data_IF_943335363406
#
_entry.id   IF_943335363406
#
_cell.length_a   1.000
_cell.length_b   1.000
_cell.length_c   1.000
_cell.angle_alpha   90.00
_cell.angle_beta   90.00
_cell.angle_gamma   90.00
#
_symmetry.space_group_name_H-M   'P 1'
#
loop_
_entity.id
_entity.type
_entity.pdbx_description
1 polymer ?
#
# COMPACT_ATOMS: atom_id res chain seq x y z
N UNK A 1 20.52 -18.00 12.67
CA UNK A 1 20.70 -16.60 11.24
C UNK A 1 19.93 -16.10 11.31
N UNK A 2 20.40 -14.56 11.61
CA UNK A 2 19.73 -13.63 11.61
C UNK A 2 19.55 -13.03 9.81
N UNK A 3 18.29 -12.70 9.62
CA UNK A 3 17.86 -12.45 8.38
C UNK A 3 18.85 -11.15 8.01
N UNK A 4 18.89 -11.17 6.84
CA UNK A 4 20.28 -10.35 5.91
C UNK A 4 19.37 -8.48 6.38
N UNK A 5 20.15 -7.72 6.79
CA UNK A 5 19.81 -6.71 7.20
C UNK A 5 19.67 -6.05 5.65
N UNK A 6 18.07 -5.35 5.50
CA UNK A 6 17.98 -4.91 4.03
C UNK A 6 18.38 -3.00 4.05
N UNK A 7 19.30 -2.82 3.97
CA UNK A 7 19.74 -0.93 4.02
C UNK A 7 18.84 -0.53 3.44
N UNK A 8 18.36 0.49 3.54
CA UNK A 8 17.23 0.90 2.34
C UNK A 8 18.78 2.43 2.22
N UNK A 9 18.83 2.61 0.50
CA UNK A 9 19.32 3.62 -0.52
C UNK A 9 19.51 4.78 0.60
N UNK A 10 20.77 5.73 0.38
CA UNK A 10 20.86 7.05 0.87
C UNK A 10 19.65 7.90 0.53
N UNK A 11 19.62 9.02 1.08
CA UNK A 11 18.53 9.97 1.15
C UNK A 11 18.86 10.03 -0.31
N UNK A 12 17.23 10.22 -0.66
CA UNK A 12 17.42 11.32 -1.99
C UNK A 12 15.65 12.17 -1.97
N UNK A 13 15.60 13.71 -0.81
CA UNK A 13 14.60 14.16 -1.43
C UNK A 13 14.16 14.80 -2.61
N UNK A 14 12.88 14.15 -3.12
CA UNK A 14 12.63 14.47 -4.55
C UNK A 14 11.80 13.09 -4.51
N UNK A 15 10.76 13.36 -5.55
CA UNK A 15 10.25 11.60 -6.31
C UNK A 15 11.24 10.67 -6.53
N UNK A 16 11.82 9.66 -5.21
CA UNK A 16 12.55 8.44 -6.65
C UNK A 16 11.93 7.69 -6.62
N UNK A 17 10.69 7.34 -7.99
CA UNK A 17 9.78 6.23 -8.11
C UNK A 17 11.10 4.74 -8.20
N UNK A 18 10.10 3.74 -7.97
CA UNK A 18 10.75 2.74 -7.85
C UNK A 18 10.79 1.87 -9.29
N UNK A 19 11.99 1.51 -9.24
CA UNK A 19 12.99 0.63 -10.30
C UNK A 19 11.77 0.18 -11.45
N UNK A 20 11.04 -0.58 -10.62
CA UNK A 20 9.53 -1.79 -11.04
C UNK A 20 8.52 -1.18 -10.48
N UNK A 21 6.81 -1.72 -11.51
CA UNK A 21 5.65 -1.61 -10.54
C UNK A 21 5.58 -3.10 -9.69
N UNK A 22 4.86 -2.97 -8.88
CA UNK A 22 4.63 -3.50 -7.94
C UNK A 22 4.44 -4.97 -7.85
N UNK A 23 4.80 -6.02 -7.17
CA UNK A 23 4.61 -7.50 -7.77
C UNK A 23 5.57 -7.85 -9.36
N UNK A 24 6.24 -6.46 -9.98
CA UNK A 24 6.83 -7.21 -11.16
C UNK A 24 8.21 -6.17 -11.05
N UNK A 25 8.74 -6.23 -9.86
CA UNK A 25 10.59 -5.96 -9.82
C UNK A 25 10.63 -5.07 -8.26
N UNK A 26 11.64 -4.68 -8.43
CA UNK A 26 12.04 -3.74 -6.96
C UNK A 26 11.48 -2.43 -7.00
N UNK A 27 10.93 -2.15 -5.68
CA UNK A 27 10.13 -1.19 -5.13
C UNK A 27 10.76 -0.49 -3.87
N UNK A 28 12.21 -0.81 -3.85
CA UNK A 28 12.61 0.51 -2.74
C UNK A 28 13.08 1.29 -3.49
N UNK A 29 13.22 2.50 -2.98
CA UNK A 29 13.13 4.33 -3.02
C UNK A 29 14.39 4.36 -2.04
N UNK A 30 14.76 5.81 -1.58
CA UNK A 30 15.46 6.22 -0.70
C UNK A 30 14.48 6.76 0.74
N UNK A 31 15.17 6.75 1.62
CA UNK A 31 14.78 7.02 2.74
C UNK A 31 14.34 8.66 2.67
N UNK A 32 12.99 8.87 2.98
CA UNK A 32 12.65 10.22 2.46
C UNK A 32 12.22 10.77 1.55
N UNK A 33 12.28 9.74 0.14
CA UNK A 33 11.94 10.24 -1.10
C UNK A 33 10.23 9.48 -1.49
N UNK A 34 9.56 10.13 -2.02
CA UNK A 34 8.39 9.99 -2.31
C UNK A 34 8.19 8.65 -3.47
N UNK A 35 7.77 7.68 -3.08
CA UNK A 35 7.69 6.50 -4.05
C UNK A 35 6.77 6.54 -5.00
N UNK A 36 5.86 6.50 -4.68
CA UNK A 36 4.27 6.97 -5.68
C UNK A 36 3.50 7.61 -5.05
N UNK A 37 2.56 8.07 -5.99
CA UNK A 37 1.40 9.36 -5.38
C UNK A 37 -0.03 7.75 -5.71
N UNK A 38 -1.20 7.90 -5.10
CA UNK A 38 -2.18 6.98 -5.17
C UNK A 38 -3.64 8.48 -5.30
N UNK A 39 -4.11 7.97 -6.20
CA UNK A 39 -5.24 8.66 -6.28
C UNK A 39 -6.55 7.48 -5.46
N UNK A 40 -7.57 8.30 -4.82
CA UNK A 40 -9.01 7.80 -4.80
C UNK A 40 -9.47 7.70 -6.14
N UNK A 41 -9.73 6.62 -6.09
CA UNK A 41 -11.26 6.31 -7.29
C UNK A 41 -12.48 5.44 -6.78
N UNK A 42 -13.52 5.61 -7.36
CA UNK A 42 -14.50 5.16 -6.69
C UNK A 42 -14.14 3.80 -7.19
N UNK A 43 -14.60 2.34 -6.15
CA UNK A 43 -14.74 1.06 -6.01
C UNK A 43 -15.55 0.40 -7.46
N UNK A 44 -16.40 0.77 -7.37
CA UNK A 44 -17.33 0.81 -8.30
C UNK A 44 -17.15 0.77 -10.20
N UNK A 45 -16.02 1.77 -10.46
CA UNK A 45 -15.60 2.35 -11.52
C UNK A 45 -13.81 1.79 -12.07
N UNK A 46 -13.89 1.05 -10.82
CA UNK A 46 -12.37 0.66 -10.66
C UNK A 46 -11.36 -0.44 -11.90
N UNK A 47 -12.72 -1.31 -12.29
CA UNK A 47 -12.27 -2.14 -13.46
C UNK A 47 -12.56 -1.50 -14.49
N UNK A 48 -13.74 -0.87 -14.32
CA UNK A 48 -13.83 0.39 -15.94
C UNK A 48 -12.22 0.96 -16.45
N UNK A 49 -11.86 1.60 -15.02
CA UNK A 49 -10.77 2.82 -15.41
C UNK A 49 -9.56 1.96 -16.04
N UNK A 50 -8.67 0.60 -15.29
CA UNK A 50 -7.66 -0.26 -15.37
C UNK A 50 -8.46 -0.94 -17.05
N UNK A 51 -9.36 -1.00 -17.53
CA UNK A 51 -9.42 -1.62 -18.64
C UNK A 51 -8.81 -0.54 -19.30
N UNK A 52 -9.34 1.09 -19.09
CA UNK A 52 -9.34 2.34 -20.56
C UNK A 52 -7.50 2.28 -20.43
N UNK A 53 -6.90 2.41 -19.25
CA UNK A 53 -5.73 2.51 -18.87
C UNK A 53 -5.01 1.52 -20.19
N UNK A 54 -5.14 0.06 -20.15
CA UNK A 54 -4.79 -0.78 -21.30
C UNK A 54 -4.94 -0.58 -22.68
N UNK A 55 -6.59 -0.22 -22.82
CA UNK A 55 -6.66 0.56 -24.22
C UNK A 55 -6.36 1.45 -24.56
N UNK A 56 -5.43 2.49 -23.89
CA UNK A 56 -4.49 3.45 -23.90
C UNK A 56 -3.07 3.30 -24.18
N UNK A 57 -2.89 1.78 -23.99
CA UNK A 57 -2.17 1.07 -23.90
C UNK A 57 -1.15 1.39 -22.80
N UNK A 58 -1.19 1.67 -21.66
CA UNK A 58 -0.53 1.94 -20.47
C UNK A 58 -0.16 0.67 -19.71
N UNK A 59 0.92 0.53 -19.51
CA UNK A 59 1.25 -0.91 -18.66
C UNK A 59 1.18 -0.64 -17.42
N UNK A 60 0.75 -1.76 -16.78
CA UNK A 60 -0.05 -1.96 -15.54
C UNK A 60 0.89 -2.90 -14.32
N UNK A 61 0.69 -2.66 -13.49
CA UNK A 61 0.89 -3.74 -12.05
C UNK A 61 -0.34 -4.68 -12.72
N UNK A 62 -0.45 -6.12 -12.11
CA UNK A 62 -1.41 -6.93 -11.63
C UNK A 62 -2.72 -5.94 -10.35
N UNK A 63 -4.01 -6.16 -10.65
CA UNK A 63 -4.24 -6.02 -9.53
C UNK A 63 -4.16 -6.15 -8.27
N UNK A 64 -4.07 -5.45 -7.15
CA UNK A 64 -3.82 -5.80 -5.86
C UNK A 64 -4.84 -5.67 -5.20
N UNK A 65 -5.11 -6.64 -4.08
CA UNK A 65 -6.27 -6.58 -3.45
C UNK A 65 -5.75 -7.09 -1.82
N UNK A 66 -5.90 -5.68 -1.65
CA UNK A 66 -4.60 -5.31 0.31
C UNK A 66 -5.90 -5.82 1.04
N UNK A 67 -5.41 -7.04 2.13
CA UNK A 67 -5.71 -7.92 2.61
C UNK A 67 -5.03 -7.97 4.29
N UNK A 68 -5.51 -7.78 5.50
CA UNK A 68 -5.02 -8.35 6.73
C UNK A 68 -3.83 -9.37 7.12
N UNK A 69 -4.23 -9.98 6.64
CA UNK A 69 -3.67 -11.48 6.89
C UNK A 69 -1.90 -12.02 6.16
N UNK A 70 -1.09 -13.00 6.62
CA UNK A 70 -0.22 -12.71 6.14
C UNK A 70 0.48 -12.43 4.76
N UNK A 71 -0.26 -12.57 3.60
CA UNK A 71 0.25 -11.90 2.39
C UNK A 71 -0.51 -10.93 1.97
N UNK A 72 -0.68 -10.08 2.87
CA UNK A 72 -0.90 -8.56 2.62
C UNK A 72 -1.66 -8.32 1.18
N UNK A 73 -2.15 -9.40 0.06
CA UNK A 73 -2.62 -9.01 -0.87
C UNK A 73 -3.76 -10.71 -0.89
N UNK A 74 -4.64 -10.03 -1.91
CA UNK A 74 -5.78 -11.52 -1.80
C UNK A 74 -5.39 -11.55 -3.01
N UNK A 75 -5.59 -13.16 -4.06
CA UNK A 75 -5.65 -13.51 -5.28
C UNK A 75 -7.27 -13.18 -5.78
N UNK A 76 -8.11 -12.69 -4.43
CA UNK A 76 -9.21 -12.74 -5.51
C UNK A 76 -10.42 -12.05 -4.25
N UNK A 77 -11.39 -10.96 -4.69
CA UNK A 77 -12.01 -10.25 -4.29
C UNK A 77 -13.11 -11.07 -2.59
N UNK A 78 -12.76 -10.52 -1.77
CA UNK A 78 -13.79 -11.21 -0.37
C UNK A 78 -14.18 -9.85 0.82
N UNK A 79 -14.82 -9.88 1.56
CA UNK A 79 -15.11 -8.98 2.36
C UNK A 79 -14.31 -8.23 3.59
N UNK A 80 -12.92 -8.98 3.31
CA UNK A 80 -11.69 -8.59 3.76
C UNK A 80 -10.58 -8.09 2.99
N UNK A 81 -11.17 -7.68 2.02
CA UNK A 81 -10.22 -6.38 0.68
C UNK A 81 -10.62 -5.41 1.69
N UNK A 82 -9.53 -4.44 1.69
CA UNK A 82 -9.82 -3.09 2.40
C UNK A 82 -9.60 -2.06 1.64
N UNK A 83 -9.05 -2.39 0.48
CA UNK A 83 -8.24 -1.62 -1.29
C UNK A 83 -7.93 -2.31 -1.94
N UNK A 84 -8.40 -2.00 -3.47
CA UNK A 84 -7.97 -2.61 -4.63
C UNK A 84 -6.99 -1.86 -5.05
N UNK A 85 -6.05 -1.63 -5.43
CA UNK A 85 -5.16 -1.29 -6.52
C UNK A 85 -4.08 -1.34 -7.88
N UNK A 86 -3.86 -0.87 -8.73
CA UNK A 86 -3.35 -0.92 -9.51
C UNK A 86 -2.36 0.05 -9.59
N UNK A 87 -1.32 0.03 -9.73
CA UNK A 87 0.31 0.85 -10.20
C UNK A 87 0.47 1.29 -11.68
N UNK A 88 0.61 2.15 -12.50
CA UNK A 88 0.88 2.39 -13.92
C UNK A 88 2.60 3.78 -13.62
N UNK A 89 3.32 3.71 -14.44
CA UNK A 89 4.23 4.81 -14.44
C UNK A 89 3.56 6.03 -15.34
N UNK A 90 3.49 7.26 -15.22
CA UNK A 90 3.36 8.42 -15.84
C UNK A 90 4.17 8.69 -17.08
N UNK A 91 3.99 9.31 -18.51
CA UNK A 91 5.48 9.56 -18.89
C UNK A 91 6.44 10.36 -18.67
N UNK A 92 6.75 10.70 -17.50
CA UNK A 92 8.00 11.49 -16.68
C UNK A 92 8.12 10.73 -15.62
N UNK A 93 8.14 9.53 -15.49
CA UNK A 93 8.23 8.19 -15.05
C UNK A 93 7.81 8.47 -13.42
N UNK A 94 6.93 8.92 -12.94
CA UNK A 94 6.44 9.30 -11.39
C UNK A 94 5.55 7.44 -11.69
N UNK A 95 5.71 7.05 -11.10
CA UNK A 95 4.81 5.60 -10.42
C UNK A 95 3.38 6.34 -9.55
N UNK A 96 2.48 5.91 -10.15
CA UNK A 96 0.74 6.45 -9.92
C UNK A 96 0.40 5.56 -9.94
N UNK A 97 -0.99 5.49 -9.00
CA UNK A 97 -1.39 4.22 -8.26
C UNK A 97 -2.88 4.85 -8.41
N UNK A 98 -4.19 4.03 -9.03
CA UNK A 98 -5.84 4.05 -8.54
C UNK A 98 -5.19 3.08 -7.58
N UNK A 99 -6.14 4.07 -5.93
CA UNK A 99 -6.60 3.26 -4.87
C UNK A 99 -7.90 3.52 -4.84
N UNK A 100 -9.04 2.02 -4.60
CA UNK A 100 -10.37 2.07 -4.67
C UNK A 100 -10.32 1.30 -3.21
N UNK A 101 -10.54 2.10 -2.13
CA UNK A 101 -11.27 1.72 -0.75
C UNK A 101 -12.55 0.95 -0.64
N UNK A 102 -12.80 0.09 -0.75
CA UNK A 102 -13.72 -1.25 -0.71
C UNK A 102 -14.23 -1.43 0.34
N UNK A 103 -14.22 -0.63 1.79
CA UNK A 103 -14.75 -0.67 2.99
C UNK A 103 -14.97 0.88 4.02
N UNK A 104 -15.14 1.49 4.69
CA UNK A 104 -15.81 2.30 5.27
C UNK A 104 -14.42 2.06 6.15
N UNK A 105 -13.18 2.98 6.46
CA UNK A 105 -12.72 3.55 7.23
C UNK A 105 -12.82 3.45 8.55
N UNK A 106 -12.62 3.57 9.69
CA UNK A 106 -13.08 4.10 11.49
C UNK A 106 -13.81 2.61 12.71
N UNK A 107 -14.12 3.58 13.44
CA UNK A 107 -14.64 2.72 14.50
C UNK A 107 -13.92 1.01 15.30
N UNK A 108 -14.35 0.84 15.69
CA UNK A 108 -13.25 0.44 17.23
C UNK A 108 -12.37 -1.28 16.37
N UNK A 109 -13.35 -1.81 15.23
CA UNK A 109 -12.76 -2.75 14.60
C UNK A 109 -11.65 -2.27 14.00
N UNK A 110 -11.21 -1.27 13.66
CA UNK A 110 -9.75 -0.60 12.58
C UNK A 110 -8.61 -0.30 13.86
N UNK A 111 -9.06 0.36 14.70
CA UNK A 111 -8.22 0.65 16.02
C UNK A 111 -7.79 -0.18 16.89
N UNK A 112 -6.49 -1.36 16.47
CA UNK A 112 -6.76 -2.18 16.83
C UNK A 112 -5.09 -2.17 17.71
N UNK A 113 -4.40 -1.24 17.49
CA UNK A 113 -3.10 -1.17 18.11
C UNK A 113 -3.10 -0.38 19.12
N UNK A 114 -2.07 -0.30 20.36
CA UNK A 114 -1.74 0.86 20.75
C UNK A 114 -0.57 1.79 20.26
N UNK A 115 -0.47 3.08 20.41
CA UNK A 115 0.62 3.56 19.97
C UNK A 115 2.18 3.26 20.42
N UNK A 116 3.06 3.66 19.43
CA UNK A 116 4.68 3.51 19.70
C UNK A 116 5.15 4.79 20.19
N UNK A 117 5.19 5.37 21.57
CA UNK A 117 6.07 6.36 22.11
C UNK A 117 7.18 6.67 21.47
N UNK A 118 7.62 8.01 21.36
CA UNK A 118 9.31 8.17 20.93
C UNK A 118 10.77 7.27 21.25
N UNK A 119 10.32 6.95 22.42
CA UNK A 119 11.34 5.75 23.53
C UNK A 119 11.71 4.56 22.84
N UNK A 120 10.57 3.98 22.00
CA UNK A 120 10.05 2.99 20.90
C UNK A 120 9.77 2.03 22.52
N UNK A 121 8.58 2.54 23.39
CA UNK A 121 8.00 1.69 24.58
C UNK A 121 6.37 1.97 23.79
N UNK A 122 5.65 0.62 23.51
CA UNK A 122 3.81 1.01 23.09
C UNK A 122 3.05 1.73 24.72
N UNK A 123 2.26 2.15 24.19
CA UNK A 123 1.71 3.18 24.90
C UNK A 123 0.37 2.00 25.86
N UNK A 124 0.18 1.03 25.93
CA UNK A 124 -0.60 0.39 26.22
C UNK A 124 -1.67 0.79 27.23
N UNK A 125 -2.78 0.54 26.66
CA UNK A 125 -4.10 0.56 27.56
C UNK A 125 -5.18 2.03 27.20
N UNK A 126 -3.99 2.26 26.17
CA UNK A 126 -5.01 3.80 25.15
C UNK A 126 -5.80 3.30 24.15
N UNK A 127 -5.81 1.95 23.53
CA UNK A 127 -6.64 1.44 22.42
C UNK A 127 -7.15 0.00 23.23
N UNK A 128 -5.82 -0.97 23.60
CA UNK A 128 -6.30 -1.98 23.97
C UNK A 128 -6.34 -2.20 25.50
N UNK A 129 -7.30 -2.01 26.09
CA UNK A 129 -7.56 -2.31 27.27
C UNK A 129 -7.82 -3.68 27.85
N UNK A 130 -6.69 -4.08 28.36
CA UNK A 130 -6.00 -5.23 29.08
C UNK A 130 -6.61 -6.57 28.29
N UNK A 131 -5.49 -7.53 27.44
CA UNK A 131 -5.43 -9.01 27.18
C UNK A 131 -7.11 -9.31 26.88
N UNK A 132 -7.69 -10.01 25.81
CA UNK A 132 -8.55 -10.57 26.17
C UNK A 132 -7.83 -11.85 26.29
N UNK A 133 -7.70 -12.73 27.39
CA UNK A 133 -7.33 -13.78 27.53
C UNK A 133 -7.29 -14.87 26.61
#
# INVERSE_FOLDING_TARGET
MLAPTVRAPPAAPSTAAPAALPALGDIRTAHGSMNHIAFSVPAERFDDYVARLHDLGVETSPVLNHDDPEGQVAPQMHDGVFVRSVYFFDPDGVCLEFAAWTVELGGDAHVRHDPMRADGIKAVGMVITELRA
#
